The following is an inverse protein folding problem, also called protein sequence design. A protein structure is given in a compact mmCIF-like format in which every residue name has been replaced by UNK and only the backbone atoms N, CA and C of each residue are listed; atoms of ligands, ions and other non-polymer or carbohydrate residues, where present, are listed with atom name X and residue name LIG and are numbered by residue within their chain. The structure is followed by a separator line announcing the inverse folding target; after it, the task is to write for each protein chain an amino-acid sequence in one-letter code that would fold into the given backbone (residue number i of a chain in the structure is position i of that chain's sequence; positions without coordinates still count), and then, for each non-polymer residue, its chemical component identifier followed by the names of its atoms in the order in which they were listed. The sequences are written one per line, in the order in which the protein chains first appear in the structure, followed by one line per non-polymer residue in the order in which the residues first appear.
data_IF_773145309120
#
_entry.id   IF_773145309120
#
_cell.length_a   1.000
_cell.length_b   1.000
_cell.length_c   1.000
_cell.angle_alpha   90.00
_cell.angle_beta   90.00
_cell.angle_gamma   90.00
#
_symmetry.space_group_name_H-M   'P 1'
#
loop_
_entity.id
_entity.type
_entity.pdbx_description
1 polymer ?
#
# COMPACT_ATOMS: atom_id res chain seq x y z
N UNK A 1 53.17 -7.20 46.77
CA UNK A 1 53.72 -7.10 46.06
C UNK A 1 53.16 -7.29 44.57
N UNK A 2 51.80 -7.36 44.61
CA UNK A 2 51.21 -6.66 43.70
C UNK A 2 51.82 -6.49 42.08
N UNK A 3 50.42 -7.44 40.84
CA UNK A 3 49.81 -6.36 40.36
C UNK A 3 50.59 -6.14 38.87
N UNK A 4 50.95 -6.66 38.04
CA UNK A 4 51.94 -7.00 37.30
C UNK A 4 51.73 -6.80 35.92
N UNK A 5 50.93 -8.33 35.51
CA UNK A 5 50.53 -8.95 34.38
C UNK A 5 49.10 -8.70 33.60
N UNK A 6 47.89 -8.54 34.26
CA UNK A 6 46.89 -8.50 33.91
C UNK A 6 46.09 -7.06 33.29
N UNK A 7 46.82 -6.37 32.92
CA UNK A 7 46.61 -4.86 32.83
C UNK A 7 46.87 -4.94 31.03
N UNK A 8 47.35 -5.65 30.18
CA UNK A 8 47.73 -5.08 28.94
C UNK A 8 46.59 -6.12 27.90
N UNK A 9 45.55 -6.70 28.54
CA UNK A 9 44.17 -7.50 27.88
C UNK A 9 42.80 -6.92 27.67
N UNK A 10 42.73 -5.92 29.07
CA UNK A 10 41.34 -5.41 28.38
C UNK A 10 41.19 -3.89 28.10
N UNK A 11 42.16 -3.35 27.34
CA UNK A 11 41.77 -2.09 27.10
C UNK A 11 41.83 -2.42 25.18
N UNK A 12 41.52 -3.24 24.44
CA UNK A 12 41.45 -3.65 23.04
C UNK A 12 39.91 -3.79 22.36
N UNK A 13 39.57 -4.64 23.67
CA UNK A 13 38.12 -4.68 22.83
C UNK A 13 36.79 -3.82 23.07
N UNK A 14 37.04 -2.66 23.23
CA UNK A 14 35.68 -1.81 23.66
C UNK A 14 35.94 -1.14 22.67
N UNK A 15 36.58 -1.00 21.05
CA UNK A 15 36.66 0.12 19.74
C UNK A 15 35.79 -0.49 18.75
N UNK A 16 35.32 -1.66 19.29
CA UNK A 16 34.31 -2.26 17.52
C UNK A 16 33.00 -2.61 18.16
N UNK A 17 32.07 -1.34 18.60
CA UNK A 17 30.51 -1.67 18.34
C UNK A 17 29.88 -0.68 18.47
N UNK A 18 29.83 0.17 17.40
CA UNK A 18 29.03 1.42 16.83
C UNK A 18 29.47 1.99 15.76
N UNK A 19 29.31 1.27 14.41
CA UNK A 19 29.46 2.11 13.13
C UNK A 19 28.44 1.39 11.92
N UNK A 20 27.83 0.61 12.64
CA UNK A 20 26.80 0.11 11.47
C UNK A 20 25.71 1.69 11.53
N UNK A 21 26.16 2.08 10.82
CA UNK A 21 25.35 3.28 10.71
C UNK A 21 24.14 2.45 9.72
N UNK A 22 23.30 1.97 9.56
CA UNK A 22 22.16 1.19 9.35
C UNK A 22 21.32 2.46 8.31
N UNK A 23 21.97 2.64 7.05
CA UNK A 23 21.17 3.92 6.40
C UNK A 23 19.74 2.94 6.44
N UNK A 24 18.71 4.23 6.61
CA UNK A 24 17.31 3.30 6.87
C UNK A 24 17.18 3.40 5.05
N UNK A 25 16.11 2.77 4.85
CA UNK A 25 15.59 1.86 3.60
C UNK A 25 14.89 2.74 3.31
N UNK A 26 15.35 3.18 1.43
CA UNK A 26 15.23 4.56 1.45
C UNK A 26 13.42 4.09 0.24
N UNK A 27 12.36 4.64 0.56
CA UNK A 27 11.81 4.57 -0.71
C UNK A 27 11.11 4.64 -1.66
N UNK A 28 11.02 4.05 -2.77
CA UNK A 28 11.27 3.38 -3.69
C UNK A 28 10.96 4.84 -4.95
N UNK A 29 12.11 5.17 -5.94
CA UNK A 29 11.42 6.16 -6.82
C UNK A 29 10.15 6.00 -7.21
N UNK A 30 9.07 6.95 -7.37
CA UNK A 30 7.79 6.69 -8.26
C UNK A 30 7.61 6.70 -9.99
N UNK A 31 8.98 6.91 -10.04
CA UNK A 31 9.27 6.38 -11.76
C UNK A 31 9.49 4.96 -11.77
N UNK A 32 9.77 4.11 -11.24
CA UNK A 32 10.67 3.03 -10.80
C UNK A 32 8.93 2.22 -10.71
N UNK A 33 8.08 2.74 -10.25
CA UNK A 33 6.73 2.23 -10.08
C UNK A 33 5.63 2.10 -10.93
N UNK A 34 5.05 1.19 -11.29
CA UNK A 34 3.92 0.82 -12.63
C UNK A 34 2.77 1.15 -11.59
N UNK A 35 2.51 1.01 -10.53
CA UNK A 35 1.53 1.75 -9.66
C UNK A 35 1.89 2.64 -9.28
N UNK A 36 1.59 4.41 -9.30
CA UNK A 36 1.55 5.01 -8.56
C UNK A 36 0.53 5.53 -7.53
N UNK A 37 0.69 5.51 -6.75
CA UNK A 37 -0.23 5.93 -5.44
C UNK A 37 0.27 7.19 -4.81
N UNK A 38 -0.43 8.26 -4.72
CA UNK A 38 0.43 9.90 -3.99
C UNK A 38 0.40 9.50 -2.78
N UNK A 39 1.18 9.29 -1.49
CA UNK A 39 1.02 8.55 -0.24
C UNK A 39 0.66 9.98 0.30
N UNK A 40 0.97 10.99 0.03
CA UNK A 40 1.01 12.49 0.74
C UNK A 40 -0.58 13.07 0.11
N UNK A 41 -1.66 12.23 -0.92
CA UNK A 41 -2.70 12.97 -1.03
C UNK A 41 -3.95 11.91 -0.21
N UNK A 42 -4.45 12.73 1.13
CA UNK A 42 -5.56 12.27 1.85
C UNK A 42 -6.79 12.42 1.90
N UNK A 43 -7.23 13.13 0.37
CA UNK A 43 -8.33 13.46 0.27
C UNK A 43 -8.74 12.41 -1.35
N UNK A 44 -7.52 11.55 -1.98
CA UNK A 44 -7.81 10.87 -3.30
C UNK A 44 -8.10 9.61 -2.81
N UNK A 45 -9.08 9.15 -4.00
CA UNK A 45 -9.49 7.52 -4.32
C UNK A 45 -8.18 7.34 -5.40
N UNK A 46 -7.90 6.34 -5.04
CA UNK A 46 -7.20 5.31 -5.63
C UNK A 46 -7.69 3.91 -5.97
N UNK A 47 -7.97 3.56 -7.60
CA UNK A 47 -8.05 2.86 -8.07
C UNK A 47 -7.50 1.20 -8.61
N UNK A 48 -7.25 0.17 -8.23
CA UNK A 48 -7.14 -0.93 -8.85
C UNK A 48 -7.92 -1.89 -9.27
N UNK A 49 -7.69 -2.28 -10.56
CA UNK A 49 -8.65 -2.79 -11.40
C UNK A 49 -7.04 -4.09 -11.06
N UNK A 50 -7.28 -5.63 -10.78
CA UNK A 50 -6.77 -6.55 -10.60
C UNK A 50 -8.05 -7.71 -11.63
N UNK A 51 -6.88 -8.44 -12.04
CA UNK A 51 -7.45 -9.85 -13.00
C UNK A 51 -6.79 -10.99 -12.67
N UNK A 52 -7.19 -12.38 -12.56
CA UNK A 52 -6.65 -13.50 -12.29
C UNK A 52 -6.08 -14.10 -14.05
N UNK A 53 -5.05 -14.34 -14.07
CA UNK A 53 -4.16 -14.93 -15.42
C UNK A 53 -5.42 -15.68 -15.92
N UNK A 54 -5.20 -15.43 -17.37
CA UNK A 54 -6.69 -16.00 -18.09
C UNK A 54 -7.21 -17.35 -18.10
N UNK A 55 -7.73 -17.67 -17.50
CA UNK A 55 -8.55 -19.06 -17.68
C UNK A 55 -9.94 -18.75 -17.42
N UNK A 56 -10.96 -19.68 -17.63
CA UNK A 56 -12.18 -19.91 -18.13
C UNK A 56 -13.09 -18.89 -17.27
N UNK A 57 -12.59 -19.20 -15.82
CA UNK A 57 -13.41 -18.33 -14.91
C UNK A 57 -12.45 -16.89 -14.18
N UNK A 58 -12.60 -16.06 -15.26
CA UNK A 58 -11.67 -14.64 -14.97
C UNK A 58 -12.26 -13.85 -13.89
N UNK A 59 -12.14 -13.65 -12.83
CA UNK A 59 -12.58 -13.17 -11.86
C UNK A 59 -11.60 -11.85 -11.79
N UNK A 60 -12.77 -10.85 -11.94
CA UNK A 60 -12.46 -8.90 -12.16
C UNK A 60 -12.40 -8.88 -10.74
N UNK A 61 -11.54 -8.47 -9.86
CA UNK A 61 -11.48 -7.61 -8.72
C UNK A 61 -11.27 -5.92 -8.84
N UNK A 62 -11.78 -5.16 -8.43
CA UNK A 62 -11.72 -3.78 -8.39
C UNK A 62 -11.53 -3.31 -7.04
N UNK A 63 -10.07 -3.08 -6.62
CA UNK A 63 -10.27 -2.28 -5.16
C UNK A 63 -10.43 -0.77 -5.08
N UNK A 64 -10.60 0.19 -4.22
CA UNK A 64 -10.76 1.35 -4.16
C UNK A 64 -10.36 1.66 -2.95
N UNK A 65 -9.57 2.17 -3.25
CA UNK A 65 -8.76 3.28 -1.55
C UNK A 65 -9.21 4.07 -1.33
N UNK A 66 -9.98 4.23 -0.71
CA UNK A 66 -10.93 5.45 -0.57
C UNK A 66 -9.83 6.44 -0.17
N UNK A 67 -10.16 7.83 0.03
CA UNK A 67 -10.07 8.93 0.94
C UNK A 67 -10.44 8.57 2.59
N UNK A 68 -9.37 8.95 3.22
CA UNK A 68 -9.21 8.85 4.89
C UNK A 68 -10.29 9.91 5.46
N UNK A 69 -11.74 9.16 5.67
CA UNK A 69 -12.90 9.98 6.29
C UNK A 69 -12.42 11.33 7.29
N UNK A 70 -12.98 12.22 6.91
CA UNK A 70 -12.35 13.39 7.87
C UNK A 70 -12.51 13.26 9.17
N UNK A 71 -12.79 12.42 9.78
CA UNK A 71 -13.00 12.51 11.51
C UNK A 71 -12.41 11.25 12.07
N UNK A 72 -11.92 11.33 12.71
CA UNK A 72 -12.21 11.92 14.17
C UNK A 72 -10.88 13.67 13.44
N UNK A 73 -11.88 14.83 13.53
CA UNK A 73 -11.19 16.03 13.27
C UNK A 73 -10.38 16.30 14.19
N UNK A 74 -9.86 15.46 15.23
CA UNK A 74 -8.99 15.77 16.66
C UNK A 74 -7.38 15.29 16.43
N UNK A 75 -6.80 14.66 15.74
CA UNK A 75 -5.54 14.79 15.79
C UNK A 75 -4.90 16.90 15.11
N UNK A 76 -6.12 17.72 14.82
CA UNK A 76 -5.93 18.97 14.99
C UNK A 76 -4.54 19.57 15.78
N UNK A 77 -4.04 19.04 16.07
CA UNK A 77 -3.04 19.15 17.23
C UNK A 77 -1.84 18.92 17.28
N UNK A 78 -1.75 17.49 16.99
CA UNK A 78 -0.23 16.97 16.58
C UNK A 78 0.42 17.38 15.92
N UNK A 79 -0.25 18.65 15.02
CA UNK A 79 0.27 19.70 13.97
C UNK A 79 1.84 20.08 14.98
N UNK A 80 2.00 20.29 16.28
CA UNK A 80 3.70 20.64 16.41
C UNK A 80 4.16 19.71 16.94
N UNK A 81 3.63 18.45 16.98
CA UNK A 81 4.50 17.19 17.32
C UNK A 81 5.71 16.13 16.55
N UNK A 82 5.15 16.05 15.46
CA UNK A 82 6.18 16.17 14.32
C UNK A 82 6.96 16.97 13.93
N UNK A 83 7.81 17.53 14.49
CA UNK A 83 8.88 18.45 13.69
C UNK A 83 9.84 17.63 13.02
N UNK A 84 9.12 17.39 11.62
CA UNK A 84 10.59 17.22 10.68
C UNK A 84 10.84 16.23 10.48
N UNK A 85 10.24 15.79 9.54
CA UNK A 85 10.80 14.59 8.34
C UNK A 85 11.30 13.09 8.31
N UNK A 86 10.27 12.31 9.34
CA UNK A 86 10.85 11.49 8.63
C UNK A 86 9.97 10.91 7.01
N UNK A 87 10.81 10.59 6.41
CA UNK A 87 10.24 10.39 5.17
C UNK A 87 8.85 9.66 4.92
N UNK A 88 7.51 10.18 4.64
CA UNK A 88 6.23 9.01 5.12
C UNK A 88 6.32 7.83 4.17
N UNK A 89 7.02 6.82 4.54
CA UNK A 89 7.31 5.65 3.66
C UNK A 89 6.05 4.59 3.55
N UNK A 90 4.98 4.53 4.61
CA UNK A 90 3.68 3.79 4.86
C UNK A 90 2.38 4.52 4.97
N UNK A 91 1.60 3.82 5.09
CA UNK A 91 -0.04 4.52 4.74
C UNK A 91 -0.93 4.29 4.49
N UNK A 92 -2.12 3.94 5.59
CA UNK A 92 -3.42 2.97 5.69
C UNK A 92 -4.47 4.03 5.21
N UNK A 93 -5.36 3.16 4.15
CA UNK A 93 -6.48 3.62 3.46
C UNK A 93 -7.65 2.69 3.60
N UNK A 94 -8.89 3.43 3.94
CA UNK A 94 -9.85 2.68 3.79
C UNK A 94 -10.44 1.79 2.81
N UNK A 95 -10.46 0.49 2.55
CA UNK A 95 -10.75 -0.46 1.13
C UNK A 95 -11.80 -1.03 0.55
N UNK A 96 -12.72 -1.00 -0.28
CA UNK A 96 -13.71 -1.13 -0.61
C UNK A 96 -13.39 -2.14 -2.17
N UNK A 97 -13.97 -3.00 -2.09
CA UNK A 97 -13.65 -4.59 -3.07
C UNK A 97 -15.24 -4.55 -3.46
N UNK A 98 -14.52 -4.31 -5.34
CA UNK A 98 -15.65 -4.73 -6.18
C UNK A 98 -15.30 -6.30 -6.45
N UNK A 99 -16.30 -7.22 -7.00
CA UNK A 99 -15.74 -8.28 -7.56
C UNK A 99 -16.80 -8.28 -8.39
N UNK A 100 -16.43 -9.04 -9.86
CA UNK A 100 -17.02 -9.37 -10.87
C UNK A 100 -16.99 -10.90 -11.09
N UNK A 101 -17.38 -12.20 -11.14
CA UNK A 101 -17.49 -13.40 -11.62
C UNK A 101 -18.74 -14.06 -12.55
N UNK A 102 -18.47 -14.77 -13.25
CA UNK A 102 -19.37 -15.46 -14.07
C UNK A 102 -20.59 -13.98 -14.35
N UNK A 103 -20.13 -13.09 -14.59
CA UNK A 103 -21.56 -11.89 -14.82
C UNK A 103 -22.02 -11.06 -13.45
N UNK A 104 -22.00 -11.85 -12.54
CA UNK A 104 -22.14 -11.87 -11.16
C UNK A 104 -21.43 -10.61 -10.63
N UNK A 105 -21.95 -9.64 -10.41
CA UNK A 105 -21.49 -8.32 -9.50
C UNK A 105 -21.74 -8.51 -7.84
N UNK A 106 -20.70 -8.58 -7.07
CA UNK A 106 -20.82 -8.55 -5.68
C UNK A 106 -20.09 -7.05 -5.05
N UNK A 107 -20.64 -6.54 -3.82
CA UNK A 107 -19.82 -5.67 -4.01
C UNK A 107 -19.68 -5.90 -2.23
N UNK A 108 -18.09 -6.00 -2.20
CA UNK A 108 -17.80 -6.93 -0.39
C UNK A 108 -17.35 -5.21 0.20
N UNK A 109 -17.94 -5.14 1.34
CA UNK A 109 -17.42 -3.23 1.73
C UNK A 109 -17.16 -3.95 3.37
N UNK A 110 -16.66 -4.81 4.13
CA UNK A 110 -16.41 -4.76 5.11
C UNK A 110 -15.39 -3.64 5.63
N UNK A 111 -15.34 -3.02 6.53
CA UNK A 111 -14.27 -2.41 7.09
C UNK A 111 -12.72 -2.57 7.45
N UNK A 112 -12.47 -2.87 5.72
CA UNK A 112 -10.91 -3.64 5.54
C UNK A 112 -10.05 -2.12 5.45
N UNK A 113 -8.64 -2.43 5.73
CA UNK A 113 -7.71 -1.15 5.45
C UNK A 113 -6.53 -1.80 4.29
N UNK A 114 -6.39 -1.04 3.15
CA UNK A 114 -5.57 -1.35 2.77
C UNK A 114 -4.54 -1.11 3.09
N UNK A 115 -2.99 -1.68 3.64
CA UNK A 115 -1.52 -0.89 3.56
C UNK A 115 -0.90 -0.70 2.62
N UNK A 116 -0.23 0.98 2.74
CA UNK A 116 1.13 1.10 1.58
C UNK A 116 2.21 1.06 1.84
N UNK A 117 3.30 0.30 1.32
CA UNK A 117 4.40 0.46 1.98
C UNK A 117 5.32 0.50 0.93
N UNK A 118 5.81 1.83 0.30
CA UNK A 118 6.80 2.23 -0.46
C UNK A 118 8.42 1.77 -0.39
N UNK A 119 8.64 1.35 0.81
CA UNK A 119 9.62 1.04 0.97
C UNK A 119 9.89 -0.24 0.60
N UNK A 120 8.52 -1.29 0.93
CA UNK A 120 8.53 -2.71 0.06
C UNK A 120 8.11 -2.54 -1.15
N UNK A 121 7.39 -1.37 -1.13
CA UNK A 121 6.96 -1.89 -2.89
C UNK A 121 5.60 -2.00 -2.75
N UNK A 122 4.72 -2.36 -1.97
CA UNK A 122 3.89 -3.11 -1.78
C UNK A 122 2.71 -2.44 -1.12
N UNK A 123 1.30 -3.16 -1.65
CA UNK A 123 0.30 -2.73 -1.58
C UNK A 123 -0.97 -3.84 -1.04
N UNK A 124 -0.91 -4.16 0.75
CA UNK A 124 -1.35 -4.76 1.70
C UNK A 124 -2.49 -4.87 1.16
N UNK A 125 -3.72 -5.36 0.77
CA UNK A 125 -5.00 -6.18 0.82
C UNK A 125 -5.51 -6.73 1.82
N UNK A 126 -6.97 -7.10 1.90
CA UNK A 126 -7.43 -7.88 2.86
C UNK A 126 -6.71 -9.18 3.01
N UNK A 127 -6.88 -10.37 1.19
CA UNK A 127 -6.63 -11.04 1.35
C UNK A 127 -5.32 -11.58 0.55
N UNK A 128 -4.99 -10.38 0.43
CA UNK A 128 -3.98 -10.82 -0.28
C UNK A 128 -2.87 -9.39 -1.21
N UNK A 129 -1.60 -9.55 -1.40
CA UNK A 129 -0.47 -8.35 -2.17
C UNK A 129 -0.26 -8.09 -3.37
N UNK A 130 -0.19 -6.46 -3.76
CA UNK A 130 0.09 -6.22 -5.07
C UNK A 130 1.11 -5.59 -5.37
N UNK A 131 2.57 -6.11 -5.72
CA UNK A 131 3.65 -5.48 -5.59
C UNK A 131 2.84 -3.89 -6.90
N UNK A 132 3.84 -3.11 -5.97
CA UNK A 132 3.80 -1.95 -7.16
C UNK A 132 4.77 -1.57 -8.32
N UNK A 133 5.92 -2.44 -8.62
CA UNK A 133 6.59 -1.89 -9.52
C UNK A 133 6.61 -2.61 -10.51
N UNK A 134 5.13 -4.09 -10.67
CA UNK A 134 5.25 -4.42 -11.85
C UNK A 134 3.99 -4.71 -12.19
N UNK A 135 2.81 -4.57 -10.57
CA UNK A 135 1.78 -4.97 -10.41
C UNK A 135 1.16 -6.18 -10.39
N UNK A 136 2.59 -7.25 -10.25
CA UNK A 136 2.09 -8.24 -9.63
C UNK A 136 1.35 -9.19 -8.41
N UNK A 137 0.55 -9.49 -8.51
CA UNK A 137 -1.04 -9.53 -7.42
C UNK A 137 -0.88 -10.92 -6.72
N UNK A 138 -0.65 -11.33 -5.83
CA UNK A 138 -0.18 -12.49 -4.85
C UNK A 138 -1.45 -12.83 -3.67
N UNK A 139 -1.57 -14.14 -3.45
CA UNK A 139 -2.34 -14.20 -2.71
C UNK A 139 -1.51 -14.31 -0.54
N UNK A 140 -1.90 -13.65 0.14
CA UNK A 140 -1.08 -13.94 1.87
C UNK A 140 0.03 -15.20 1.81
N UNK A 141 -0.29 -16.50 1.54
CA UNK A 141 1.11 -17.37 1.20
C UNK A 141 1.62 -17.17 0.10
N UNK A 142 1.70 -16.19 -0.67
CA UNK A 142 2.63 -15.19 -1.68
C UNK A 142 2.08 -16.45 -3.20
N UNK A 143 1.27 -17.07 -3.01
CA UNK A 143 0.96 -17.97 -4.57
C UNK A 143 0.68 -16.45 -5.81
N UNK A 144 0.98 -16.59 -7.06
CA UNK A 144 0.45 -15.46 -7.74
C UNK A 144 -0.92 -16.00 -8.28
N UNK A 145 -1.73 -14.61 -7.85
CA UNK A 145 -3.17 -14.82 -8.55
C UNK A 145 -3.21 -14.23 -9.50
N UNK A 146 -2.62 -13.10 -9.59
CA UNK A 146 -2.77 -12.49 -11.03
C UNK A 146 -2.04 -10.88 -11.28
N UNK A 147 -2.54 -10.13 -12.17
CA UNK A 147 -1.83 -8.52 -12.46
C UNK A 147 -2.91 -7.72 -11.46
N UNK A 148 -2.41 -6.67 -11.09
CA UNK A 148 -3.02 -5.45 -10.95
C UNK A 148 -2.85 -4.41 -11.96
N UNK A 149 -3.47 -3.49 -12.51
CA UNK A 149 -3.18 -2.28 -13.20
C UNK A 149 -3.98 -0.80 -12.30
N UNK A 150 -3.11 0.25 -12.11
CA UNK A 150 -4.19 1.58 -11.47
C UNK A 150 -4.68 2.07 -12.43
N UNK A 151 -5.87 2.39 -12.42
CA UNK A 151 -7.49 2.97 -12.98
C UNK A 151 -6.57 4.74 -12.91
N UNK A 152 -7.21 5.54 -14.34
CA UNK A 152 -7.31 6.43 -14.02
C UNK A 152 -8.43 6.65 -12.99
N UNK A 153 -8.73 8.26 -12.42
CA UNK A 153 -10.24 8.40 -10.97
C UNK A 153 -11.25 8.38 -12.13
N UNK A 154 -11.27 8.72 -13.50
CA UNK A 154 -12.71 8.93 -13.89
C UNK A 154 -13.28 7.43 -14.37
N UNK A 155 -11.97 6.20 -14.84
CA UNK A 155 -12.38 4.96 -15.17
C UNK A 155 -12.69 4.28 -13.97
N UNK A 156 -11.93 4.32 -12.78
CA UNK A 156 -12.24 3.93 -11.34
C UNK A 156 -13.66 3.92 -10.79
N UNK A 157 -14.41 5.45 -11.16
CA UNK A 157 -15.39 5.58 -11.16
C UNK A 157 -16.66 5.40 -11.62
N UNK A 158 -15.89 5.01 -13.11
CA UNK A 158 -17.34 4.65 -14.12
C UNK A 158 -18.02 3.12 -13.74
N UNK A 159 -16.39 2.56 -13.13
CA UNK A 159 -16.43 0.98 -12.61
C UNK A 159 -17.13 0.69 -11.65
N UNK A 160 -17.42 1.65 -10.55
CA UNK A 160 -17.96 1.62 -9.52
C UNK A 160 -19.19 1.45 -9.64
N UNK A 161 -19.96 2.83 -10.67
CA UNK A 161 -21.06 3.04 -10.83
C UNK A 161 -21.76 1.88 -11.66
N UNK A 162 -21.43 0.92 -12.48
CA UNK A 162 -21.46 -0.28 -13.37
C UNK A 162 -21.87 -1.03 -12.44
N UNK A 163 -20.66 -1.25 -11.37
CA UNK A 163 -21.15 -2.69 -9.57
C UNK A 163 -22.56 -1.94 -9.27
N UNK A 164 -22.64 -0.51 -9.08
CA UNK A 164 -23.58 0.02 -8.61
C UNK A 164 -25.05 0.11 -9.18
N UNK A 165 -25.29 -0.21 -10.39
CA UNK A 165 -26.39 -0.35 -11.29
C UNK A 165 -26.49 0.98 -11.91
N UNK A 166 -25.48 2.00 -11.81
CA UNK A 166 -26.16 3.85 -12.03
C UNK A 166 -25.34 3.60 -13.25
N UNK A 167 -25.81 4.67 -14.40
CA UNK A 167 -25.27 4.96 -15.95
C UNK A 167 -24.51 5.97 -15.35
N UNK A 168 -23.63 6.31 -15.98
CA UNK A 168 -22.64 7.81 -16.13
C UNK A 168 -23.65 8.84 -16.08
N UNK A 169 -23.30 10.23 -15.78
CA UNK A 169 -24.63 11.44 -16.34
C UNK A 169 -23.90 11.64 -17.84
N UNK A 170 -24.79 11.98 -19.04
CA UNK A 170 -24.42 12.25 -20.03
C UNK A 170 -24.42 10.90 -21.26
N UNK A 171 -24.62 9.37 -20.28
CA UNK A 171 -24.27 8.26 -21.45
C UNK A 171 -26.10 8.68 -21.79
N UNK A 172 -26.52 8.63 -23.22
CA UNK A 172 -27.72 7.77 -24.03
C UNK A 172 -28.43 6.78 -23.48
N UNK A 173 -29.58 6.70 -22.98
CA UNK A 173 -30.50 5.62 -22.43
C UNK A 173 -30.45 4.67 -23.38
#
# INVERSE_FOLDING_TARGET
MERGFLRSVALVIVLVTSTACTRSPEPLPRETLAIRINILCTTCDEFLRCAAAPTADAELRVYRLREKSFWAQVATIWDYLVQWIRRKTTDTRPLSLYVERDGRRSITDPPSMAQLDFVAGRIGLHDSNVDMRDGTWTSLPGERLGRCEQMSRRDGYAMVRRFLGRSLPGEPR
#
